data_IF_420954199570
#
_entry.id   IF_420954199570
#
_cell.length_a   1.000
_cell.length_b   1.000
_cell.length_c   1.000
_cell.angle_alpha   90.00
_cell.angle_beta   90.00
_cell.angle_gamma   90.00
#
_symmetry.space_group_name_H-M   'P 1'
#
loop_
_entity.id
_entity.type
_entity.pdbx_description
1 polymer ?
#
# COMPACT_ATOMS: atom_id res chain seq x y z
N UNK A 1 9.23 -12.11 8.52
CA UNK A 1 8.32 -13.21 7.96
C UNK A 1 6.17 -12.58 8.70
N UNK A 2 6.63 -11.92 9.83
CA UNK A 2 5.32 -11.92 10.55
C UNK A 2 4.76 -10.37 9.54
N UNK A 3 5.69 -9.59 9.30
CA UNK A 3 4.93 -7.93 8.45
C UNK A 3 4.40 -8.66 6.97
N UNK A 4 4.99 -9.59 6.52
CA UNK A 4 4.60 -9.98 5.14
C UNK A 4 3.61 -10.77 5.02
N UNK A 5 2.86 -11.33 6.14
CA UNK A 5 1.45 -12.18 6.48
C UNK A 5 0.66 -11.18 6.98
N UNK A 6 0.82 -10.00 6.98
CA UNK A 6 0.11 -9.15 7.27
C UNK A 6 -0.40 -8.19 5.86
N UNK A 7 0.55 -8.07 5.24
CA UNK A 7 0.04 -7.81 3.75
C UNK A 7 -1.01 -8.83 2.88
N UNK A 8 -1.02 -10.21 3.04
CA UNK A 8 -1.80 -11.34 2.57
C UNK A 8 -2.91 -11.61 4.12
N UNK A 9 -3.13 -10.76 4.92
CA UNK A 9 -3.92 -11.24 6.14
C UNK A 9 -5.60 -11.12 5.22
N UNK A 10 -6.34 -11.83 5.48
CA UNK A 10 -7.48 -11.76 5.59
C UNK A 10 -7.54 -12.28 3.33
N UNK A 11 -6.84 -12.46 2.95
CA UNK A 11 -7.05 -12.79 1.56
C UNK A 11 -7.55 -14.13 1.10
N UNK A 12 -8.13 -15.01 2.03
CA UNK A 12 -9.02 -16.09 1.39
C UNK A 12 -10.75 -15.87 1.99
N UNK A 13 -10.81 -14.84 2.62
CA UNK A 13 -11.90 -13.92 2.59
C UNK A 13 -12.79 -13.23 1.72
N UNK A 14 -12.42 -13.39 0.14
CA UNK A 14 -13.51 -12.88 -0.70
C UNK A 14 -13.07 -11.36 -0.75
N UNK A 15 -12.06 -10.94 0.05
CA UNK A 15 -11.68 -9.31 0.10
C UNK A 15 -10.87 -8.77 -1.22
N UNK A 16 -10.31 -8.97 -2.39
CA UNK A 16 -10.17 -8.91 -2.85
C UNK A 16 -10.30 -9.34 -4.72
N UNK A 17 -10.65 -8.84 -5.94
CA UNK A 17 -11.04 -9.39 -7.09
C UNK A 17 -9.77 -10.38 -7.67
N UNK A 18 -9.92 -11.44 -8.01
CA UNK A 18 -8.78 -12.14 -8.64
C UNK A 18 -9.09 -12.51 -9.93
N UNK A 19 -8.08 -12.52 -10.76
CA UNK A 19 -8.20 -12.69 -11.92
C UNK A 19 -7.05 -13.63 -12.64
N UNK A 20 -7.89 -14.57 -14.13
CA UNK A 20 -6.85 -15.44 -14.35
C UNK A 20 -5.41 -15.67 -14.62
N UNK A 21 -4.89 -16.18 -14.86
CA UNK A 21 -3.29 -16.21 -14.76
C UNK A 21 -2.89 -16.23 -16.24
N UNK A 22 -1.77 -15.46 -16.85
CA UNK A 22 -1.46 -15.33 -18.85
C UNK A 22 -1.62 -17.20 -19.52
N UNK A 23 -1.26 -18.00 -18.74
CA UNK A 23 -1.86 -19.15 -18.94
C UNK A 23 -3.22 -19.89 -18.62
N UNK A 24 -4.32 -18.93 -18.13
CA UNK A 24 -5.70 -19.53 -17.59
C UNK A 24 -5.73 -20.53 -17.29
N UNK A 25 -4.52 -21.20 -16.29
CA UNK A 25 -4.65 -22.44 -15.78
C UNK A 25 -5.00 -22.05 -14.07
N UNK A 26 -4.84 -20.89 -13.04
CA UNK A 26 -5.17 -20.72 -12.24
C UNK A 26 -5.47 -18.99 -12.01
N UNK A 27 -6.47 -18.72 -11.04
CA UNK A 27 -6.19 -17.22 -10.40
C UNK A 27 -5.18 -16.33 -9.38
N UNK A 28 -4.92 -15.46 -9.71
CA UNK A 28 -4.29 -14.85 -9.22
C UNK A 28 -4.87 -13.04 -8.39
N UNK A 29 -4.84 -12.45 -7.34
CA UNK A 29 -5.47 -11.67 -6.68
C UNK A 29 -4.53 -10.06 -7.59
N UNK A 30 -5.67 -9.23 -8.11
CA UNK A 30 -5.16 -8.12 -8.33
C UNK A 30 -4.46 -7.21 -7.43
N UNK A 31 -4.53 -6.98 -6.32
CA UNK A 31 -4.35 -6.49 -5.23
C UNK A 31 -3.88 -7.03 -4.41
N UNK A 32 -3.22 -7.11 -3.65
CA UNK A 32 -3.34 -7.59 -1.94
C UNK A 32 -3.93 -6.45 -1.12
N UNK A 33 -4.51 -7.45 -0.18
CA UNK A 33 -5.61 -6.51 1.27
C UNK A 33 -5.00 -5.30 2.08
N UNK A 34 -3.62 -5.77 1.81
CA UNK A 34 -2.25 -5.02 3.11
C UNK A 34 -2.75 -4.07 3.83
N UNK A 35 -2.71 -4.52 5.03
CA UNK A 35 -3.33 -3.74 6.50
C UNK A 35 -2.67 -2.65 6.76
N UNK A 36 -0.76 -2.71 5.88
CA UNK A 36 -0.35 -1.56 6.00
C UNK A 36 0.52 -0.59 4.49
N UNK A 37 0.69 0.78 4.38
CA UNK A 37 0.76 1.17 3.61
C UNK A 37 1.98 0.96 3.26
N UNK A 38 2.06 -0.25 2.02
CA UNK A 38 3.51 -0.92 2.04
C UNK A 38 4.15 0.28 0.81
N UNK A 39 3.51 0.79 0.34
CA UNK A 39 4.43 1.95 -1.10
C UNK A 39 4.90 3.24 -0.17
N UNK A 40 4.22 3.21 0.93
CA UNK A 40 4.82 4.79 1.54
C UNK A 40 6.44 4.25 2.89
N UNK A 41 5.93 3.12 3.00
CA UNK A 41 6.86 2.31 3.98
C UNK A 41 8.05 2.04 3.62
N UNK A 42 7.91 1.71 2.17
CA UNK A 42 9.15 0.00 1.42
C UNK A 42 9.65 1.53 0.31
N UNK A 43 8.39 2.48 -0.13
CA UNK A 43 8.67 3.25 -1.42
C UNK A 43 9.44 2.18 -2.23
N UNK A 44 9.06 2.46 -3.89
CA UNK A 44 9.46 1.77 -5.14
C UNK A 44 10.36 2.96 -6.27
N UNK A 45 11.16 2.28 -6.75
CA UNK A 45 11.81 2.99 -8.13
C UNK A 45 11.68 2.22 -9.00
N UNK A 46 11.14 2.65 -10.46
CA UNK A 46 11.03 2.21 -11.89
C UNK A 46 10.82 2.90 -12.64
N UNK A 47 11.52 2.79 -14.06
CA UNK A 47 11.36 3.10 -14.97
C UNK A 47 10.09 2.94 -16.45
N UNK A 48 9.28 3.29 -16.76
CA UNK A 48 9.05 2.84 -17.78
C UNK A 48 8.87 3.76 -19.25
N UNK A 49 8.46 3.54 -20.10
CA UNK A 49 8.19 3.97 -21.65
C UNK A 49 8.09 5.45 -21.32
N UNK A 50 8.61 6.57 -20.90
CA UNK A 50 8.03 7.79 -21.12
C UNK A 50 7.31 8.15 -19.72
N UNK A 51 8.15 7.75 -18.56
CA UNK A 51 7.63 7.86 -17.27
C UNK A 51 8.94 6.85 -16.41
N UNK A 52 8.94 7.57 -14.89
CA UNK A 52 9.81 7.46 -14.16
C UNK A 52 9.45 7.37 -12.68
N UNK A 53 9.73 6.65 -11.74
CA UNK A 53 9.18 6.72 -10.37
C UNK A 53 10.10 6.24 -9.52
N UNK A 54 9.86 7.49 -8.69
CA UNK A 54 11.38 7.02 -6.92
C UNK A 54 10.88 7.74 -5.74
N UNK A 55 10.15 6.67 -5.11
CA UNK A 55 9.44 7.05 -4.28
C UNK A 55 10.25 6.35 -2.83
N UNK A 56 10.83 7.29 -2.02
CA UNK A 56 11.52 6.87 -0.95
C UNK A 56 11.00 6.37 0.22
N UNK A 57 11.97 5.05 1.08
CA UNK A 57 10.86 4.69 2.24
C UNK A 57 10.46 5.70 3.26
N UNK A 58 9.70 5.49 4.18
CA UNK A 58 9.11 6.75 5.28
C UNK A 58 9.22 5.59 6.48
N UNK A 59 9.22 6.82 7.38
CA UNK A 59 9.11 5.75 8.75
C UNK A 59 7.47 5.16 9.37
N UNK A 60 6.78 3.72 9.64
CA UNK A 60 6.14 3.33 10.06
C UNK A 60 5.17 4.12 10.34
N UNK A 61 5.39 4.39 11.72
CA UNK A 61 5.32 5.11 12.62
C UNK A 61 4.43 6.48 12.19
N UNK A 62 5.21 7.24 11.37
CA UNK A 62 4.71 8.78 11.21
C UNK A 62 3.87 8.58 10.06
N UNK A 63 4.12 7.57 9.01
CA UNK A 63 3.06 7.26 7.95
C UNK A 63 1.90 6.90 8.86
N UNK A 64 1.83 6.52 10.21
CA UNK A 64 0.23 5.57 10.96
C UNK A 64 -0.36 7.05 11.77
N UNK A 65 0.81 7.98 12.06
CA UNK A 65 0.27 9.04 12.65
C UNK A 65 -0.43 10.15 11.37
N UNK A 66 0.05 10.10 10.60
CA UNK A 66 -0.69 10.92 9.21
C UNK A 66 -1.67 10.00 8.91
N UNK A 67 -2.01 8.99 8.97
CA UNK A 67 -2.85 8.14 8.28
C UNK A 67 -4.28 8.24 10.05
N UNK A 68 -4.18 8.57 10.69
CA UNK A 68 -4.98 9.01 12.32
C UNK A 68 -5.95 10.46 11.96
N UNK A 69 -4.77 11.19 11.55
CA UNK A 69 -4.89 12.74 11.23
C UNK A 69 -6.16 12.63 10.20
N UNK A 70 -5.63 12.53 8.81
CA UNK A 70 -6.63 12.16 8.08
C UNK A 70 -8.08 11.27 8.43
N UNK A 71 -7.84 10.10 9.22
CA UNK A 71 -8.90 9.89 9.30
C UNK A 71 -10.39 10.32 10.09
N UNK A 72 -9.45 11.61 11.42
CA UNK A 72 -10.30 12.76 12.25
C UNK A 72 -10.69 13.94 11.48
N UNK A 73 -9.61 14.37 10.57
CA UNK A 73 -9.78 15.49 9.94
C UNK A 73 -9.68 15.29 8.08
N UNK A 74 -10.29 14.58 7.59
CA UNK A 74 -10.30 14.72 5.82
C UNK A 74 -9.80 15.80 5.60
N UNK A 75 -10.26 16.92 5.99
CA UNK A 75 -9.77 18.32 5.30
C UNK A 75 -8.30 18.96 5.69
N UNK A 76 -7.71 18.13 6.37
CA UNK A 76 -6.56 18.37 6.95
C UNK A 76 -5.43 18.89 5.77
N UNK A 77 -4.44 19.74 5.79
CA UNK A 77 -3.69 20.04 4.94
C UNK A 77 -2.04 19.31 4.64
N UNK A 78 -1.54 19.22 3.96
CA UNK A 78 0.09 18.99 3.58
C UNK A 78 1.09 18.90 4.68
N UNK A 79 0.67 20.22 4.76
CA UNK A 79 1.72 21.28 6.49
C UNK A 79 1.36 20.33 7.53
N UNK A 80 -0.25 20.22 7.57
CA UNK A 80 -0.75 19.28 8.93
C UNK A 80 -0.36 17.81 8.98
N UNK A 81 -0.23 17.41 7.80
CA UNK A 81 0.63 15.73 7.62
C UNK A 81 1.87 16.18 7.82
N UNK A 82 2.56 17.20 7.53
CA UNK A 82 4.04 17.39 7.59
C UNK A 82 4.22 17.49 9.30
N UNK A 83 3.81 17.86 9.78
CA UNK A 83 4.00 18.43 11.40
C UNK A 83 3.49 17.23 12.39
N UNK A 84 3.03 16.52 11.94
CA UNK A 84 2.46 14.75 12.74
C UNK A 84 4.46 14.28 13.04
#
# INVERSE_FOLDING_TARGET
EELAMELLADLDRETVDFAPTFDNQREEPQVLPSKLPNLLVNGSAGIAVGMATNVPPHNLREVAEALRLITRDPDCTVDDLLAV
#
